data_IF_998322828519
#
_entry.id   IF_998322828519
#
_cell.length_a   1.000
_cell.length_b   1.000
_cell.length_c   1.000
_cell.angle_alpha   90.00
_cell.angle_beta   90.00
_cell.angle_gamma   90.00
#
_symmetry.space_group_name_H-M   'P 1'
#
loop_
_entity.id
_entity.type
_entity.pdbx_description
1 polymer ?
#
# COMPACT_ATOMS: atom_id res chain seq x y z
N UNK A 1 -18.37 16.56 -1.13
CA UNK A 1 -17.45 15.86 0.16
C UNK A 1 -16.26 16.10 -0.19
N UNK A 2 -15.71 16.77 0.97
CA UNK A 2 -14.18 16.79 0.95
C UNK A 2 -13.27 15.28 2.71
N UNK A 3 -12.48 14.55 2.23
CA UNK A 3 -11.65 13.92 2.82
C UNK A 3 -10.46 14.62 3.77
N UNK A 4 -10.34 14.20 4.84
CA UNK A 4 -9.29 15.43 5.71
C UNK A 4 -8.99 14.25 6.66
N UNK A 5 -7.27 13.86 5.99
CA UNK A 5 -6.49 12.75 6.97
C UNK A 5 -5.87 13.81 7.90
N UNK A 6 -5.87 13.60 9.27
CA UNK A 6 -5.08 14.36 10.32
C UNK A 6 -3.86 13.23 10.85
N UNK A 7 -2.57 13.73 10.32
CA UNK A 7 -1.26 13.05 10.42
C UNK A 7 -0.94 13.43 11.77
N UNK A 8 -0.39 12.82 12.72
CA UNK A 8 0.29 11.97 14.09
C UNK A 8 2.00 12.63 13.65
N UNK A 9 2.12 13.53 14.68
CA UNK A 9 3.70 13.81 14.73
C UNK A 9 4.58 13.02 15.85
N UNK A 10 5.87 12.91 15.29
CA UNK A 10 6.57 12.27 16.27
C UNK A 10 7.35 12.66 17.22
N UNK A 11 7.52 14.02 17.61
CA UNK A 11 7.21 15.09 18.36
C UNK A 11 5.80 15.65 18.79
N UNK A 12 5.29 15.62 19.93
CA UNK A 12 4.00 16.33 20.59
C UNK A 12 3.84 17.84 20.38
N UNK A 13 5.56 18.68 20.36
CA UNK A 13 5.50 19.94 20.03
C UNK A 13 5.28 20.62 19.31
N UNK A 14 4.90 19.85 17.84
CA UNK A 14 4.81 20.86 16.54
C UNK A 14 2.93 20.89 16.46
N UNK A 15 3.08 21.36 14.93
CA UNK A 15 0.65 21.43 15.42
C UNK A 15 0.70 19.90 14.12
N UNK A 16 -0.40 19.69 14.33
CA UNK A 16 -0.72 18.61 13.75
C UNK A 16 -0.54 19.17 12.16
N UNK A 17 -0.74 18.28 10.86
CA UNK A 17 -0.65 18.37 9.72
C UNK A 17 -2.29 17.74 9.21
N UNK A 18 -2.89 18.71 8.82
CA UNK A 18 -4.46 17.75 8.43
C UNK A 18 -4.20 18.72 6.72
N UNK A 19 -4.41 17.15 5.84
CA UNK A 19 -4.43 17.14 4.74
C UNK A 19 -5.82 16.84 3.96
N UNK A 20 -6.51 17.71 3.31
CA UNK A 20 -7.50 17.71 2.41
C UNK A 20 -7.50 17.35 1.41
N UNK A 21 -8.38 16.57 0.91
CA UNK A 21 -9.04 15.55 -0.35
C UNK A 21 -10.15 16.00 -0.67
N UNK A 22 -10.08 16.21 -2.12
CA UNK A 22 -11.03 16.15 -2.96
C UNK A 22 -11.39 14.85 -3.99
N UNK A 23 -12.62 13.75 -3.61
CA UNK A 23 -12.77 12.69 -4.25
C UNK A 23 -12.77 12.96 -5.61
N UNK A 24 -12.32 12.07 -6.36
CA UNK A 24 -12.48 11.86 -7.63
C UNK A 24 -14.07 11.63 -8.08
N UNK A 25 -14.82 12.41 -9.00
CA UNK A 25 -15.91 12.22 -9.31
C UNK A 25 -16.34 10.57 -10.40
N UNK A 26 -15.74 9.83 -9.58
CA UNK A 26 -16.36 8.33 -10.22
C UNK A 26 -16.83 7.23 -9.59
N UNK A 27 -17.51 5.92 -9.82
CA UNK A 27 -17.88 5.16 -9.37
C UNK A 27 -17.31 4.63 -8.02
N UNK A 28 -16.03 4.09 -8.45
CA UNK A 28 -15.57 3.52 -7.21
C UNK A 28 -15.01 4.13 -6.16
N UNK A 29 -14.20 5.48 -6.85
CA UNK A 29 -14.34 6.97 -5.44
C UNK A 29 -15.56 7.03 -4.85
N UNK A 30 -16.56 6.80 -5.39
CA UNK A 30 -17.64 6.95 -4.22
C UNK A 30 -18.28 6.61 -4.05
N UNK A 31 -17.86 4.90 -4.20
CA UNK A 31 -18.30 3.44 -3.52
C UNK A 31 -17.25 3.40 -2.40
N UNK A 32 -15.82 3.94 -2.48
CA UNK A 32 -14.89 4.18 -1.40
C UNK A 32 -15.22 5.03 -0.02
N UNK A 33 -15.68 5.87 -0.23
CA UNK A 33 -15.95 7.60 0.03
C UNK A 33 -16.65 7.32 1.29
N UNK A 34 -18.00 6.09 0.49
CA UNK A 34 -18.96 5.90 1.01
C UNK A 34 -18.82 5.20 2.41
N UNK A 35 -17.87 4.25 2.29
CA UNK A 35 -17.02 2.62 2.91
C UNK A 35 -16.12 3.40 3.74
N UNK A 36 -15.80 4.51 3.83
CA UNK A 36 -14.74 5.81 4.59
C UNK A 36 -15.94 6.45 5.83
N UNK A 37 -17.05 6.34 5.16
CA UNK A 37 -17.95 7.22 5.95
C UNK A 37 -18.61 6.12 7.00
N UNK A 38 -19.03 5.32 6.60
CA UNK A 38 -19.38 3.86 7.46
C UNK A 38 -18.61 3.58 8.59
N UNK A 39 -17.28 3.52 7.96
CA UNK A 39 -16.19 3.15 9.62
C UNK A 39 -16.05 4.60 10.69
N UNK A 40 -15.70 5.77 9.49
CA UNK A 40 -16.35 6.84 10.77
C UNK A 40 -17.14 7.19 11.67
N UNK A 41 -18.59 6.70 11.19
CA UNK A 41 -19.72 7.22 11.78
C UNK A 41 -19.71 5.87 12.44
N UNK A 42 -19.17 4.93 12.68
CA UNK A 42 -18.98 4.18 13.54
C UNK A 42 -18.14 4.53 14.33
N UNK A 43 -16.99 4.79 14.57
CA UNK A 43 -15.88 5.57 15.38
C UNK A 43 -14.82 4.10 15.04
N UNK A 44 -15.03 3.57 14.54
CA UNK A 44 -14.37 2.47 14.38
C UNK A 44 -12.87 3.21 13.95
N UNK A 45 -11.50 3.02 14.84
CA UNK A 45 -10.07 3.17 14.73
C UNK A 45 -9.14 3.09 13.23
N UNK A 46 -8.05 3.59 13.32
CA UNK A 46 -7.26 3.57 12.01
C UNK A 46 -6.74 2.50 12.97
N UNK A 47 -6.11 1.25 11.89
CA UNK A 47 -5.84 0.10 12.22
C UNK A 47 -3.63 0.47 12.19
N UNK A 48 -3.43 1.21 13.28
CA UNK A 48 -1.86 1.31 13.21
C UNK A 48 -0.72 0.17 12.90
N UNK A 49 -1.31 -1.30 13.43
CA UNK A 49 -0.29 -1.94 13.44
C UNK A 49 -0.36 -2.21 11.41
N UNK A 50 -1.59 -2.35 11.12
CA UNK A 50 -1.10 -2.27 9.57
C UNK A 50 -1.41 -1.50 8.48
N UNK A 51 -1.02 -0.08 8.89
CA UNK A 51 -0.65 1.13 8.43
C UNK A 51 0.63 1.24 8.05
N UNK A 52 1.44 1.63 7.10
CA UNK A 52 2.92 1.78 6.54
C UNK A 52 3.35 3.36 6.30
N UNK A 53 4.39 3.33 6.58
CA UNK A 53 4.86 4.56 6.77
C UNK A 53 6.15 4.82 6.29
N UNK A 54 6.31 5.41 5.21
CA UNK A 54 8.17 5.73 4.59
C UNK A 54 9.03 6.46 5.11
N UNK A 55 8.48 6.70 6.19
CA UNK A 55 9.11 7.61 6.88
C UNK A 55 10.35 7.73 8.25
N UNK A 56 11.80 7.95 7.71
CA UNK A 56 12.61 7.85 8.74
C UNK A 56 12.53 7.03 10.07
N UNK A 57 12.64 6.11 9.45
CA UNK A 57 12.99 4.27 10.06
C UNK A 57 14.56 4.72 10.55
N UNK A 58 14.51 4.99 11.59
CA UNK A 58 16.18 5.11 12.84
C UNK A 58 16.88 3.06 12.45
N UNK A 59 17.52 3.30 12.46
CA UNK A 59 18.42 2.19 12.46
C UNK A 59 17.89 1.24 13.93
N UNK A 60 17.69 2.07 15.23
CA UNK A 60 16.93 0.65 15.77
C UNK A 60 15.86 0.65 15.47
N UNK A 61 15.10 1.37 14.82
CA UNK A 61 13.99 0.25 14.10
C UNK A 61 13.86 -0.52 13.03
N UNK A 62 14.81 -0.60 12.96
CA UNK A 62 15.11 -1.60 11.83
C UNK A 62 15.04 -3.13 12.70
N UNK A 63 16.30 -2.98 13.67
CA UNK A 63 16.97 -3.57 14.57
C UNK A 63 15.42 -4.62 15.11
N UNK A 64 14.59 -3.45 15.42
CA UNK A 64 13.07 -3.98 15.97
C UNK A 64 12.18 -4.85 15.15
N UNK A 65 12.08 -4.80 14.20
CA UNK A 65 11.31 -5.14 13.06
C UNK A 65 11.89 -6.36 12.73
N UNK A 66 13.17 -6.55 12.63
CA UNK A 66 14.01 -7.76 12.73
C UNK A 66 13.60 -8.66 13.86
N UNK A 67 13.69 -8.21 14.83
CA UNK A 67 13.65 -9.06 16.04
C UNK A 67 12.27 -9.36 16.01
N UNK A 68 11.04 -8.82 15.54
CA UNK A 68 9.94 -9.40 15.34
C UNK A 68 9.62 -10.06 14.22
N UNK A 69 10.17 -9.80 13.07
CA UNK A 69 10.45 -10.67 12.33
C UNK A 69 10.64 -12.19 12.88
N UNK A 70 11.88 -12.44 13.18
CA UNK A 70 12.25 -13.80 13.71
C UNK A 70 11.75 -14.03 14.75
N UNK A 71 10.93 -13.44 16.00
CA UNK A 71 9.86 -14.05 16.64
C UNK A 71 9.11 -14.73 16.46
N UNK A 72 8.08 -14.40 15.12
CA UNK A 72 7.09 -15.11 14.15
C UNK A 72 7.53 -15.71 13.37
N UNK A 73 8.52 -15.39 13.12
CA UNK A 73 9.21 -16.69 12.16
C UNK A 73 9.25 -18.34 13.13
N UNK A 74 10.06 -18.07 14.78
CA UNK A 74 10.30 -18.83 15.41
C UNK A 74 9.18 -19.71 15.79
N UNK A 75 7.42 -18.53 16.01
CA UNK A 75 6.46 -18.55 16.62
C UNK A 75 5.48 -19.89 15.44
N UNK A 76 5.51 -19.59 13.97
CA UNK A 76 5.09 -20.57 13.74
C UNK A 76 6.32 -22.12 13.47
N UNK A 77 7.61 -22.19 13.55
CA UNK A 77 7.75 -22.81 13.31
C UNK A 77 7.96 -24.15 14.82
N UNK A 78 6.98 -23.68 15.48
CA UNK A 78 6.60 -24.64 16.87
C UNK A 78 5.86 -25.66 16.30
N UNK A 79 5.21 -25.58 14.44
CA UNK A 79 4.39 -26.48 14.11
C UNK A 79 4.90 -26.81 12.77
N UNK A 80 5.18 -28.76 13.13
CA UNK A 80 5.51 -29.73 12.72
C UNK A 80 5.80 -29.24 10.79
N UNK A 81 4.29 -29.18 10.60
CA UNK A 81 4.68 -28.66 8.91
C UNK A 81 4.60 -27.54 8.23
N UNK A 82 5.33 -26.43 9.00
CA UNK A 82 5.64 -25.41 8.57
C UNK A 82 7.08 -25.04 9.17
N UNK A 83 8.06 -24.81 8.27
CA UNK A 83 9.34 -24.83 8.30
C UNK A 83 9.75 -23.32 7.54
N UNK A 84 9.74 -22.35 8.62
CA UNK A 84 10.38 -20.80 8.15
C UNK A 84 11.80 -20.66 9.38
N UNK A 85 12.86 -22.10 9.45
CA UNK A 85 13.66 -21.58 10.03
C UNK A 85 14.70 -21.05 8.96
N UNK A 86 15.12 -19.70 9.63
CA UNK A 86 15.63 -18.74 8.54
C UNK A 86 17.08 -18.15 9.68
N UNK A 87 18.50 -17.84 9.12
CA UNK A 87 19.11 -17.08 10.26
C UNK A 87 19.18 -15.87 9.77
N UNK A 88 18.30 -15.15 10.43
CA UNK A 88 17.78 -13.86 10.18
C UNK A 88 18.82 -13.00 11.10
N UNK A 89 19.56 -12.04 10.87
CA UNK A 89 20.00 -11.24 11.78
C UNK A 89 20.39 -9.61 10.73
N UNK A 90 20.69 -8.65 11.58
CA UNK A 90 20.36 -7.22 11.27
C UNK A 90 21.53 -7.24 10.10
N UNK A 91 22.10 -8.09 9.07
CA UNK A 91 22.65 -7.83 8.16
C UNK A 91 21.52 -8.45 6.83
N UNK A 92 20.63 -8.64 7.36
CA UNK A 92 19.50 -9.25 6.35
C UNK A 92 19.32 -8.43 5.05
N UNK A 93 19.34 -9.09 3.91
CA UNK A 93 19.32 -8.78 2.94
C UNK A 93 17.90 -8.61 1.64
N UNK A 94 17.88 -8.25 0.75
CA UNK A 94 16.89 -8.53 -0.17
C UNK A 94 16.65 -9.73 -0.60
N UNK A 95 17.78 -10.85 -0.80
CA UNK A 95 17.62 -11.98 -1.29
C UNK A 95 16.87 -13.30 0.18
N UNK A 96 17.47 -12.73 1.15
CA UNK A 96 16.95 -13.44 2.71
C UNK A 96 14.82 -12.98 2.75
N UNK A 97 15.27 -11.68 2.32
CA UNK A 97 13.87 -11.56 2.05
C UNK A 97 12.65 -12.12 1.53
N UNK A 98 13.20 -11.67 0.23
CA UNK A 98 12.46 -12.50 -1.07
C UNK A 98 12.49 -14.35 -0.70
N UNK A 99 12.74 -14.59 0.05
CA UNK A 99 12.91 -16.00 0.39
C UNK A 99 12.10 -16.52 1.47
N UNK A 100 12.08 -16.24 2.32
CA UNK A 100 11.02 -15.63 3.69
C UNK A 100 9.73 -15.07 2.80
N UNK A 101 9.87 -13.94 2.17
CA UNK A 101 8.81 -13.47 1.43
C UNK A 101 7.79 -14.81 0.54
N UNK A 102 8.51 -15.56 0.03
CA UNK A 102 7.84 -16.61 -0.79
C UNK A 102 7.60 -18.14 -0.49
N UNK A 103 8.18 -18.05 1.39
CA UNK A 103 7.92 -19.25 2.23
C UNK A 103 6.80 -19.05 3.15
N UNK A 104 6.53 -17.43 3.31
CA UNK A 104 5.21 -17.52 4.14
C UNK A 104 3.87 -18.02 3.46
N UNK A 105 4.20 -17.33 1.58
CA UNK A 105 2.76 -16.82 0.87
C UNK A 105 2.27 -18.94 0.38
N UNK A 106 3.48 -19.75 0.49
CA UNK A 106 3.34 -20.76 0.52
C UNK A 106 2.58 -21.67 1.69
N UNK A 107 3.14 -21.33 2.63
CA UNK A 107 2.29 -21.87 3.81
C UNK A 107 1.02 -21.38 4.20
N UNK A 108 0.93 -20.13 4.11
CA UNK A 108 -0.25 -19.54 3.79
C UNK A 108 -1.43 -19.76 3.39
N UNK A 109 -1.18 -19.99 1.47
CA UNK A 109 -1.85 -20.74 1.13
C UNK A 109 -2.37 -21.99 1.33
N UNK A 110 -1.20 -22.73 1.88
CA UNK A 110 -1.52 -24.12 2.35
C UNK A 110 -2.61 -24.53 3.49
N UNK A 111 -2.27 -23.29 4.03
CA UNK A 111 -3.35 -23.20 6.01
C UNK A 111 -4.92 -22.87 5.03
N UNK A 112 -5.38 -22.10 4.54
CA UNK A 112 -6.19 -21.69 4.06
C UNK A 112 -6.64 -22.96 2.96
N UNK A 113 -6.30 -23.56 2.20
CA UNK A 113 -6.54 -24.63 1.65
C UNK A 113 -6.91 -25.76 2.30
N UNK A 114 -6.24 -25.92 3.81
CA UNK A 114 -6.40 -26.92 5.13
C UNK A 114 -5.43 -28.46 4.44
N UNK A 115 -4.35 -28.15 4.06
CA UNK A 115 -3.78 -28.68 3.13
C UNK A 115 -2.47 -29.25 4.37
N UNK A 116 -2.23 -28.20 5.69
CA UNK A 116 -1.84 -28.81 6.73
C UNK A 116 -2.71 -28.18 7.88
N UNK A 117 -2.09 -29.01 8.82
CA UNK A 117 -2.54 -28.72 9.90
C UNK A 117 -1.93 -28.84 11.09
N UNK A 118 -2.71 -27.26 11.89
CA UNK A 118 -1.61 -26.78 12.61
C UNK A 118 -2.58 -26.72 14.59
N UNK A 119 -2.07 -26.64 15.30
CA UNK A 119 -2.48 -26.23 16.78
C UNK A 119 -2.73 -24.26 16.35
N UNK A 120 -3.89 -24.00 16.80
CA UNK A 120 -3.90 -22.71 17.19
C UNK A 120 -4.08 -22.15 15.60
N UNK A 121 -4.60 -22.38 14.77
CA UNK A 121 -4.75 -21.88 13.63
C UNK A 121 -4.85 -20.21 13.43
N UNK A 122 -5.86 -19.90 14.05
CA UNK A 122 -6.26 -18.21 13.73
C UNK A 122 -4.71 -17.75 14.51
N UNK A 123 -3.90 -18.10 15.27
CA UNK A 123 -2.81 -17.18 15.97
C UNK A 123 -1.60 -17.14 14.95
N UNK A 124 -1.45 -18.79 14.03
CA UNK A 124 -0.73 -19.09 13.16
C UNK A 124 -1.09 -18.11 11.72
N UNK A 125 -2.34 -18.04 11.33
CA UNK A 125 -2.62 -17.39 10.40
C UNK A 125 -1.89 -15.96 10.65
N UNK A 126 -2.60 -15.58 11.62
CA UNK A 126 -2.01 -13.83 12.24
C UNK A 126 -0.49 -13.78 12.13
N UNK A 127 0.14 -14.68 12.66
CA UNK A 127 1.68 -14.66 12.40
C UNK A 127 1.97 -14.63 11.32
N UNK A 128 1.75 -15.60 10.49
CA UNK A 128 1.87 -15.61 8.40
C UNK A 128 2.19 -13.74 8.15
N UNK A 129 0.86 -13.41 8.41
CA UNK A 129 0.27 -12.15 8.11
C UNK A 129 1.07 -11.40 8.87
N UNK A 130 1.52 -11.41 9.51
CA UNK A 130 2.86 -10.02 10.52
C UNK A 130 4.15 -10.59 10.10
N UNK A 131 4.78 -11.83 9.30
CA UNK A 131 5.59 -11.70 8.63
C UNK A 131 5.31 -11.19 7.26
N UNK A 132 4.52 -10.85 6.95
CA UNK A 132 4.48 -10.42 5.35
C UNK A 132 4.87 -9.03 5.48
N UNK A 133 3.60 -8.49 6.73
CA UNK A 133 3.62 -6.91 6.73
C UNK A 133 5.54 -6.34 7.09
N UNK A 134 5.89 -7.27 8.10
CA UNK A 134 7.56 -7.08 8.80
C UNK A 134 8.39 -7.03 7.63
N UNK A 135 8.11 -7.97 6.60
CA UNK A 135 9.37 -8.42 5.44
C UNK A 135 9.09 -6.81 4.83
N UNK A 136 7.76 -6.73 3.68
CA UNK A 136 7.63 -5.19 3.63
C UNK A 136 8.06 -4.06 3.98
N UNK A 137 8.04 -3.87 5.69
CA UNK A 137 8.51 -2.37 6.12
C UNK A 137 10.11 -2.61 6.36
N UNK A 138 10.71 -3.94 6.06
CA UNK A 138 12.18 -4.07 6.16
C UNK A 138 12.54 -3.62 4.67
N UNK A 139 11.82 -4.49 3.72
CA UNK A 139 12.51 -4.01 2.50
C UNK A 139 12.31 -2.36 1.96
N UNK A 140 11.15 -2.09 2.41
CA UNK A 140 10.75 -0.47 2.47
C UNK A 140 12.20 0.73 3.14
N UNK A 141 12.42 -0.16 3.90
CA UNK A 141 13.89 -0.09 4.92
C UNK A 141 15.35 0.40 4.16
N UNK A 142 15.29 -0.33 3.16
CA UNK A 142 16.07 -0.79 2.34
C UNK A 142 15.86 -0.03 0.93
N UNK A 143 15.22 0.58 1.07
CA UNK A 143 14.58 1.29 -0.32
C UNK A 143 14.93 3.07 -0.08
N UNK A 144 14.67 3.29 1.80
CA UNK A 144 14.68 4.42 2.06
C UNK A 144 16.08 4.82 1.78
N UNK A 145 17.02 3.42 2.76
CA UNK A 145 18.64 3.40 2.49
C UNK A 145 19.32 4.14 1.50
N UNK A 146 18.50 3.46 -0.05
CA UNK A 146 19.45 3.55 -1.38
C UNK A 146 18.71 5.07 -1.86
N UNK A 147 17.48 5.46 -1.40
CA UNK A 147 17.17 6.93 -1.69
C UNK A 147 18.22 7.97 -0.70
N UNK A 148 18.28 7.75 0.29
CA UNK A 148 19.36 8.29 1.00
C UNK A 148 20.97 8.65 0.47
N UNK A 149 20.91 7.49 0.05
CA UNK A 149 22.52 7.17 -0.44
C UNK A 149 22.80 7.87 -2.37
N UNK A 150 21.87 8.00 -2.80
CA UNK A 150 21.50 7.89 -4.18
C UNK A 150 21.00 9.74 -4.24
N UNK A 151 20.40 10.11 -3.24
CA UNK A 151 19.79 11.22 -3.40
C UNK A 151 20.11 12.26 -2.26
N UNK A 152 20.61 11.84 -1.10
CA UNK A 152 20.98 12.29 0.40
C UNK A 152 20.02 12.48 0.85
N UNK A 153 20.34 12.65 2.43
CA UNK A 153 18.86 12.79 3.77
C UNK A 153 17.85 13.25 3.47
N UNK A 154 17.55 14.10 2.67
CA UNK A 154 16.11 14.90 2.10
C UNK A 154 16.03 14.66 0.92
N UNK A 155 16.41 13.16 0.36
CA UNK A 155 15.88 12.93 -1.66
C UNK A 155 14.76 11.54 -0.51
N UNK A 156 14.18 11.69 0.24
CA UNK A 156 13.27 10.56 1.18
C UNK A 156 11.72 10.56 0.68
N UNK A 157 11.12 9.28 -0.33
CA UNK A 157 9.73 9.81 -0.22
C UNK A 157 8.95 9.68 0.64
N UNK A 158 7.88 10.18 1.14
CA UNK A 158 7.01 10.29 1.86
C UNK A 158 5.86 9.47 1.91
N UNK A 159 5.77 8.40 1.00
CA UNK A 159 4.51 7.54 1.04
C UNK A 159 4.13 7.15 2.48
N UNK A 160 2.81 6.70 2.25
CA UNK A 160 2.30 6.33 3.08
C UNK A 160 1.14 5.55 3.06
N UNK A 161 0.14 4.54 3.59
CA UNK A 161 -0.72 4.27 3.30
C UNK A 161 -1.34 3.41 4.78
N UNK A 162 -3.28 3.59 5.14
CA UNK A 162 -4.10 3.44 6.60
C UNK A 162 -5.10 2.65 6.08
N UNK A 163 -5.37 1.67 7.27
CA UNK A 163 -7.14 1.35 6.90
C UNK A 163 -7.65 1.19 7.79
N UNK A 164 -8.89 0.88 8.02
CA UNK A 164 -9.53 0.92 9.54
C UNK A 164 -9.31 -0.56 10.25
N UNK A 165 -9.39 -0.83 11.23
CA UNK A 165 -9.59 -1.78 11.94
C UNK A 165 -11.12 -2.71 11.69
N UNK A 166 -10.75 -4.01 11.33
CA UNK A 166 -11.59 -5.09 11.22
C UNK A 166 -12.66 -4.50 9.67
N UNK A 167 -11.32 -4.01 8.93
CA UNK A 167 -12.21 -3.90 7.27
C UNK A 167 -12.67 -4.77 6.54
N UNK A 168 -13.35 -4.41 5.96
CA UNK A 168 -14.26 -5.30 5.12
C UNK A 168 -13.84 -5.14 3.44
N UNK A 169 -14.44 -6.28 2.64
CA UNK A 169 -13.70 -6.41 0.93
C UNK A 169 -14.82 -6.34 0.22
N UNK A 170 -14.64 -6.11 -0.57
CA UNK A 170 -16.14 -5.20 -1.70
C UNK A 170 -15.37 -5.59 -3.35
N UNK A 171 -16.24 -6.36 -3.97
CA UNK A 171 -16.00 -6.60 -5.49
C UNK A 171 -15.42 -5.59 -6.60
N UNK A 172 -14.52 -5.19 -7.13
CA UNK A 172 -14.47 -4.33 -8.07
C UNK A 172 -15.72 -5.14 -8.93
N UNK A 173 -16.58 -3.67 -9.95
CA UNK A 173 -17.19 -4.26 -10.50
C UNK A 173 -16.63 -3.97 -12.20
N UNK A 174 -17.03 -4.51 -13.08
CA UNK A 174 -16.15 -4.50 -14.26
C UNK A 174 -16.13 -3.04 -14.78
N UNK A 175 -16.44 -2.02 -14.91
CA UNK A 175 -16.41 -0.68 -15.29
C UNK A 175 -15.60 -0.32 -14.14
N UNK A 176 -15.10 -0.72 -13.08
CA UNK A 176 -13.82 0.28 -12.03
C UNK A 176 -12.65 0.19 -12.42
N UNK A 177 -12.66 -0.96 -13.31
CA UNK A 177 -11.12 -2.06 -14.27
C UNK A 177 -10.63 -0.65 -15.04
N UNK A 178 -11.82 -0.07 -15.76
CA UNK A 178 -11.18 1.38 -16.23
C UNK A 178 -10.40 2.81 -15.83
N UNK A 179 -10.80 2.74 -14.26
CA UNK A 179 -9.80 4.10 -13.65
C UNK A 179 -8.55 3.36 -12.73
N UNK A 180 -7.98 1.82 -12.80
CA UNK A 180 -6.36 1.92 -12.94
C UNK A 180 -5.67 2.26 -13.83
N UNK A 181 -4.98 2.81 -13.43
CA UNK A 181 -3.43 3.91 -13.99
C UNK A 181 -2.22 4.02 -13.19
N UNK A 182 -1.08 4.42 -14.11
CA UNK A 182 0.37 4.27 -13.11
C UNK A 182 -0.07 5.72 -12.67
N UNK A 183 -0.23 6.83 -13.20
CA UNK A 183 -0.51 8.11 -13.09
C UNK A 183 -0.48 8.43 -11.61
N UNK A 184 0.41 8.89 -10.92
CA UNK A 184 0.78 9.20 -9.44
C UNK A 184 1.40 10.16 -9.21
N UNK A 185 0.50 11.43 -9.42
CA UNK A 185 0.55 12.89 -9.53
C UNK A 185 1.03 12.80 -7.87
N UNK A 186 1.97 13.77 -7.16
CA UNK A 186 2.63 14.35 -5.77
C UNK A 186 0.87 14.37 -5.07
N UNK A 187 0.88 13.67 -3.85
CA UNK A 187 -0.12 13.89 -2.96
C UNK A 187 -1.62 12.75 -3.40
N UNK A 188 -1.25 12.37 -4.33
CA UNK A 188 -2.38 11.25 -4.97
C UNK A 188 -3.22 10.71 -3.84
N UNK A 189 -4.39 10.25 -3.86
CA UNK A 189 -4.77 9.48 -2.78
C UNK A 189 -5.21 8.31 -3.78
N UNK A 190 -5.11 6.77 -3.52
CA UNK A 190 -5.06 5.63 -4.28
C UNK A 190 -5.58 4.68 -3.69
N UNK A 191 -6.43 4.00 -4.18
CA UNK A 191 -6.91 2.53 -3.21
C UNK A 191 -5.82 1.67 -3.62
N UNK A 192 -5.75 1.19 -2.09
CA UNK A 192 -4.75 0.19 -1.53
C UNK A 192 -4.86 -0.93 -2.26
N UNK A 193 -3.84 -1.57 -2.16
CA UNK A 193 -3.51 -2.54 -2.74
C UNK A 193 -3.90 -4.08 -2.29
N UNK A 194 -5.00 -4.24 -1.78
CA UNK A 194 -5.61 -5.11 -0.57
C UNK A 194 -5.91 -6.87 -1.25
N UNK A 195 -4.91 -7.16 -2.28
CA UNK A 195 -5.15 -8.28 -2.69
C UNK A 195 -3.97 -8.81 -2.20
N UNK A 196 -3.96 -10.86 -1.70
CA UNK A 196 -2.46 -11.15 -1.66
C UNK A 196 -1.98 -11.57 -2.62
N UNK A 197 -0.69 -11.90 -3.29
CA UNK A 197 0.16 -11.95 -4.12
C UNK A 197 0.96 -10.85 -4.91
N UNK A 198 1.38 -10.97 -6.31
CA UNK A 198 1.72 -10.13 -6.96
C UNK A 198 0.75 -9.96 -8.20
N UNK A 199 0.53 -8.48 -8.38
CA UNK A 199 -0.28 -8.04 -10.02
C UNK A 199 1.07 -8.46 -11.02
N UNK A 200 0.44 -8.15 -12.25
CA UNK A 200 1.94 -7.96 -13.49
C UNK A 200 2.38 -6.92 -13.36
N UNK A 201 2.02 -5.70 -12.54
CA UNK A 201 3.15 -4.54 -12.41
C UNK A 201 4.66 -4.97 -11.52
N UNK A 202 4.02 -5.61 -10.40
CA UNK A 202 5.23 -5.87 -9.68
C UNK A 202 5.49 -7.26 -10.13
N UNK A 203 5.34 -8.01 -10.91
CA UNK A 203 6.50 -8.64 -11.72
C UNK A 203 6.91 -8.51 -12.53
N UNK A 204 6.99 -7.60 -12.71
CA UNK A 204 7.56 -6.75 -14.66
C UNK A 204 8.71 -5.64 -13.54
N UNK A 205 8.49 -5.46 -12.13
CA UNK A 205 9.60 -4.29 -11.78
C UNK A 205 10.20 -5.30 -11.46
N UNK A 206 9.98 -6.56 -10.44
CA UNK A 206 11.03 -7.66 -10.10
C UNK A 206 11.38 -8.38 -11.02
N UNK A 207 11.00 -8.53 -11.98
CA UNK A 207 11.42 -9.53 -12.74
C UNK A 207 10.93 -11.01 -12.90
N UNK A 208 9.83 -11.15 -11.88
CA UNK A 208 9.33 -12.20 -11.45
C UNK A 208 8.47 -13.05 -12.58
N UNK A 209 9.37 -13.53 -13.75
CA UNK A 209 8.53 -14.53 -14.45
C UNK A 209 8.55 -15.76 -14.37
N UNK A 210 8.76 -16.45 -13.29
CA UNK A 210 8.08 -17.41 -12.79
C UNK A 210 6.59 -17.66 -12.09
N UNK A 211 6.23 -16.68 -11.65
CA UNK A 211 4.91 -16.32 -11.14
C UNK A 211 4.26 -16.06 -12.15
N UNK A 212 4.22 -15.39 -13.02
CA UNK A 212 3.63 -15.41 -14.49
C UNK A 212 3.11 -16.87 -15.25
N UNK A 213 4.56 -17.68 -14.98
CA UNK A 213 4.52 -18.72 -15.91
C UNK A 213 3.27 -19.54 -15.14
N UNK A 214 3.77 -20.04 -13.80
CA UNK A 214 3.12 -20.75 -12.87
C UNK A 214 1.54 -20.19 -12.79
N UNK A 215 0.86 -19.04 -13.46
CA UNK A 215 -0.31 -18.42 -13.04
C UNK A 215 -0.36 -17.92 -11.14
N UNK A 216 0.50 -17.38 -11.01
CA UNK A 216 1.16 -17.48 -9.40
C UNK A 216 0.16 -15.50 -9.41
N UNK A 217 -0.19 -14.87 -10.64
CA UNK A 217 -0.83 -13.86 -10.81
C UNK A 217 -1.56 -13.25 -10.08
N UNK A 218 -1.80 -12.36 -9.54
CA UNK A 218 -3.32 -12.33 -8.43
C UNK A 218 -3.53 -10.63 -8.43
N UNK A 219 -4.41 -10.53 -9.59
CA UNK A 219 -4.98 -8.74 -9.92
C UNK A 219 -5.64 -8.20 -8.85
N UNK A 220 -5.69 -7.23 -8.94
CA UNK A 220 -6.99 -6.47 -7.94
C UNK A 220 -8.06 -6.62 -8.16
N UNK A 221 -8.66 -7.24 -7.40
CA UNK A 221 -10.43 -7.34 -7.94
C UNK A 221 -11.24 -7.37 -6.56
N UNK A 222 -10.63 -6.62 -5.61
CA UNK A 222 -11.48 -5.88 -4.78
C UNK A 222 -11.13 -4.74 -4.03
N UNK A 223 -11.52 -4.34 -3.39
CA UNK A 223 -11.41 -2.72 -2.43
C UNK A 223 -11.77 -2.81 -1.18
N UNK A 224 -10.88 -2.23 -0.33
CA UNK A 224 -11.64 -2.19 1.17
C UNK A 224 -11.36 -0.34 2.03
N UNK A 225 -11.30 0.15 2.99
CA UNK A 225 -10.78 0.96 3.26
C UNK A 225 -9.30 1.55 3.43
N UNK A 226 -8.50 0.30 2.86
CA UNK A 226 -7.24 0.98 2.58
C UNK A 226 -6.51 1.97 1.56
N UNK A 227 -6.01 2.48 1.60
CA UNK A 227 -5.51 3.39 1.16
C UNK A 227 -3.68 3.95 0.70
N UNK A 228 -3.71 4.16 0.08
CA UNK A 228 -2.10 4.38 -0.43
C UNK A 228 -2.25 6.08 -0.71
N UNK A 229 -0.81 6.92 -0.07
CA UNK A 229 -0.62 8.06 -0.19
C UNK A 229 0.80 8.28 -1.06
N UNK A 230 0.82 8.89 -2.74
CA UNK A 230 1.57 9.00 -2.99
C UNK A 230 2.42 10.39 -2.89
N UNK A 231 3.90 10.47 -2.04
CA UNK A 231 4.76 11.24 -1.99
C UNK A 231 6.18 11.36 -2.38
N UNK A 232 5.91 10.81 -3.51
CA UNK A 232 7.31 10.90 -4.32
C UNK A 232 7.37 12.14 -5.61
N UNK A 233 8.36 11.51 -6.41
CA UNK A 233 8.42 12.45 -7.61
C UNK A 233 6.88 11.93 -8.30
N UNK A 234 6.46 12.64 -9.30
CA UNK A 234 4.86 12.29 -9.65
C UNK A 234 5.42 11.54 -10.98
N UNK A 235 4.34 10.48 -11.04
CA UNK A 235 4.98 9.38 -11.75
C UNK A 235 3.76 10.15 -13.20
N UNK A 236 4.75 9.85 -14.48
CA UNK A 236 4.23 9.66 -15.82
C UNK A 236 3.73 8.31 -16.12
N UNK A 237 2.14 8.20 -15.81
CA UNK A 237 1.39 6.45 -16.65
C UNK A 237 2.24 5.94 -17.73
N UNK A 238 2.00 7.17 -19.01
CA UNK A 238 2.29 6.47 -20.09
C UNK A 238 4.29 6.34 -19.96
N UNK A 239 5.13 6.60 -19.45
CA UNK A 239 5.89 6.57 -19.62
C UNK A 239 6.71 4.87 -19.13
N UNK A 240 5.60 4.53 -17.57
CA UNK A 240 5.35 3.54 -17.27
C UNK A 240 5.04 2.14 -17.88
N UNK A 241 3.58 2.60 -18.43
CA UNK A 241 3.23 1.92 -19.75
C UNK A 241 3.85 1.21 -20.33
N UNK A 242 4.51 2.34 -21.24
CA UNK A 242 5.47 1.87 -22.15
C UNK A 242 6.77 1.00 -21.48
N UNK A 243 6.92 1.10 -20.80
CA UNK A 243 8.35 0.28 -20.49
C UNK A 243 7.17 -1.23 -19.83
N UNK A 244 6.10 -1.05 -19.13
CA UNK A 244 5.50 -2.63 -19.17
C UNK A 244 4.97 -3.64 -20.43
N UNK A 245 4.80 -2.49 -21.04
CA UNK A 245 4.54 -3.07 -22.42
C UNK A 245 5.68 -3.50 -23.37
N UNK A 246 6.40 -3.07 -22.89
CA UNK A 246 7.81 -3.54 -23.91
C UNK A 246 8.44 -4.82 -23.12
N UNK A 247 8.89 -5.06 -21.55
CA UNK A 247 8.69 -6.20 -20.86
C UNK A 247 7.49 -7.29 -21.08
N UNK A 248 6.20 -6.88 -21.58
CA UNK A 248 5.16 -7.82 -21.95
C UNK A 248 5.94 -8.58 -22.98
N UNK A 249 5.85 -7.75 -24.40
CA UNK A 249 6.64 -8.17 -25.61
C UNK A 249 7.66 -8.79 -25.42
N UNK A 250 8.80 -8.51 -24.75
CA UNK A 250 9.90 -9.28 -24.64
C UNK A 250 9.78 -10.50 -23.74
N UNK A 251 8.81 -10.78 -23.33
CA UNK A 251 8.36 -12.57 -22.48
C UNK A 251 7.15 -13.14 -23.24
N UNK A 252 6.80 -12.42 -24.13
CA UNK A 252 5.05 -13.16 -24.89
C UNK A 252 4.51 -13.58 -23.99
N UNK A 253 3.75 -13.00 -23.12
CA UNK A 253 3.00 -13.27 -21.96
C UNK A 253 1.33 -13.44 -21.87
N UNK A 254 1.37 -12.92 -23.15
CA UNK A 254 0.25 -13.83 -24.23
C UNK A 254 0.43 -15.50 -24.27
N UNK A 255 1.40 -15.94 -24.31
CA UNK A 255 1.32 -17.24 -24.55
C UNK A 255 1.28 -18.00 -22.92
N UNK A 256 0.92 -17.20 -21.88
CA UNK A 256 0.64 -17.82 -20.29
C UNK A 256 -1.15 -17.33 -20.24
N UNK A 257 -1.74 -16.98 -21.63
CA UNK A 257 -3.61 -16.47 -21.25
C UNK A 257 -3.36 -15.55 -20.72
N UNK A 258 -2.72 -14.16 -20.50
CA UNK A 258 -2.64 -12.88 -20.23
C UNK A 258 -2.97 -12.01 -21.39
N UNK A 259 -3.91 -11.21 -21.57
CA UNK A 259 -4.32 -10.07 -22.82
C UNK A 259 -3.83 -9.21 -22.72
N UNK A 260 -3.19 -8.53 -23.88
CA UNK A 260 -2.37 -7.48 -23.54
C UNK A 260 -3.64 -6.06 -24.22
N UNK A 261 -3.16 -5.23 -23.40
CA UNK A 261 -4.20 -4.27 -23.14
C UNK A 261 -5.74 -4.45 -22.33
N UNK A 262 -5.62 -5.55 -21.95
CA UNK A 262 -6.68 -5.82 -21.39
C UNK A 262 -6.80 -5.18 -19.72
N UNK A 263 -8.07 -4.81 -19.46
CA UNK A 263 -7.74 -3.36 -17.94
C UNK A 263 -8.15 -4.32 -17.20
N UNK A 264 -9.29 -5.80 -17.20
CA UNK A 264 -8.65 -7.18 -15.97
C UNK A 264 -7.35 -7.30 -15.89
N UNK A 265 -5.79 -7.18 -15.99
CA UNK A 265 -4.76 -7.21 -15.94
C UNK A 265 -4.79 -5.92 -14.43
N UNK A 266 -5.48 -5.23 -14.27
CA UNK A 266 -5.21 -4.47 -13.05
C UNK A 266 -4.00 -3.96 -13.29
N UNK A 267 -3.74 -3.41 -14.16
CA UNK A 267 -1.88 -2.57 -13.58
C UNK A 267 -2.04 -1.25 -13.58
N UNK A 268 -1.79 -0.85 -12.57
CA UNK A 268 -1.31 0.21 -11.61
C UNK A 268 -2.50 0.86 -10.39
N UNK A 269 -3.07 1.45 -10.15
CA UNK A 269 -3.64 1.87 -9.34
C UNK A 269 -4.97 2.64 -9.12
N UNK A 270 -6.18 2.38 -8.56
CA UNK A 270 -7.39 3.22 -8.87
C UNK A 270 -7.11 4.64 -7.78
N UNK A 271 -7.00 5.77 -8.70
CA UNK A 271 -6.78 7.09 -7.88
C UNK A 271 -8.47 7.29 -7.41
N UNK A 272 -8.28 7.70 -5.80
CA UNK A 272 -9.87 8.13 -5.43
C UNK A 272 -9.86 9.62 -5.00
N UNK A 273 -9.15 10.38 -5.11
CA UNK A 273 -8.77 11.60 -4.38
C UNK A 273 -8.05 12.59 -4.62
N UNK A 274 -7.48 13.87 -4.84
CA UNK A 274 -6.41 14.51 -5.34
C UNK A 274 -6.38 15.51 -4.17
N UNK A 275 -4.81 15.69 -4.36
CA UNK A 275 -4.68 16.96 -2.48
C UNK A 275 -4.75 17.91 -2.88
N UNK A 276 -6.06 18.50 -2.10
CA UNK A 276 -5.55 19.90 -2.05
C UNK A 276 -4.32 20.80 -1.59
N UNK A 277 -3.38 21.14 -2.13
CA UNK A 277 -2.42 21.96 -1.94
C UNK A 277 -2.58 22.60 0.18
N UNK A 278 -1.57 22.37 0.78
CA UNK A 278 -1.66 22.61 2.23
C UNK A 278 -1.31 23.64 2.58
N UNK A 279 -1.37 25.22 2.83
CA UNK A 279 -0.39 26.01 3.55
C UNK A 279 0.81 25.43 3.45
N UNK A 280 0.98 24.59 4.24
CA UNK A 280 2.18 24.33 4.64
C UNK A 280 3.07 24.01 3.46
N UNK A 281 2.63 23.58 2.51
CA UNK A 281 3.33 23.14 1.53
C UNK A 281 3.47 24.27 0.24
N UNK A 282 2.74 25.55 0.49
CA UNK A 282 3.23 26.55 -0.47
C UNK A 282 4.47 27.10 -0.57
N UNK A 283 4.49 27.50 -1.92
CA UNK A 283 6.15 28.22 -1.56
C UNK A 283 7.32 27.13 -2.00
N UNK A 284 6.79 25.96 -1.46
CA UNK A 284 8.32 25.13 -1.18
C UNK A 284 8.42 23.58 -2.42
N UNK A 285 9.51 23.41 -2.71
CA UNK A 285 10.57 22.58 -3.53
C UNK A 285 9.76 21.36 -3.56
N UNK A 286 9.54 20.38 -4.29
CA UNK A 286 9.54 19.37 -3.85
C UNK A 286 9.75 18.29 -2.72
N UNK A 287 11.18 18.78 -2.22
CA UNK A 287 12.03 18.31 -1.21
C UNK A 287 11.38 18.78 0.02
N UNK A 288 11.36 20.12 -0.29
CA UNK A 288 10.84 20.61 1.00
C UNK A 288 9.75 20.57 1.65
N UNK A 289 8.58 19.84 0.55
CA UNK A 289 7.58 19.45 0.91
C UNK A 289 7.42 17.85 1.80
N UNK A 290 8.66 17.34 1.13
CA UNK A 290 8.81 15.47 1.88
C UNK A 290 9.69 15.88 3.24
N UNK A 291 10.06 17.03 3.18
CA UNK A 291 10.78 17.58 4.77
C UNK A 291 9.50 18.00 5.86
N UNK A 292 8.47 18.59 5.24
CA UNK A 292 7.54 18.87 6.65
C UNK A 292 6.70 17.24 6.59
N UNK A 293 6.38 16.45 5.74
CA UNK A 293 5.82 15.04 5.97
C UNK A 293 6.69 14.27 6.77
N UNK A 294 7.60 14.75 6.72
CA UNK A 294 9.13 13.53 7.21
C UNK A 294 8.76 13.72 8.92
N UNK A 295 8.40 14.77 9.33
CA UNK A 295 8.14 15.04 10.61
C UNK A 295 6.96 14.29 11.40
N UNK A 296 6.10 13.55 10.45
CA UNK A 296 5.10 12.70 10.99
C UNK A 296 5.35 11.38 10.88
N UNK A 297 4.91 10.62 11.97
CA UNK A 297 4.12 8.74 11.79
C UNK A 297 3.39 7.97 11.71
N UNK A 298 2.33 8.47 11.55
CA UNK A 298 0.61 7.64 11.49
C UNK A 298 -0.29 8.95 11.09
N UNK A 299 -1.28 8.43 10.92
CA UNK A 299 -2.41 8.89 11.03
C UNK A 299 -3.48 8.73 11.88
N UNK A 300 -3.73 10.04 12.89
CA UNK A 300 -4.06 10.33 14.08
C UNK A 300 -5.52 9.91 13.30
N UNK A 301 -6.00 10.49 12.59
CA UNK A 301 -7.76 10.35 12.46
C UNK A 301 -8.05 10.63 10.83
N UNK A 302 -9.38 10.23 10.29
CA UNK A 302 -10.00 10.47 9.17
C UNK A 302 -11.13 10.73 9.61
N UNK A 303 -11.58 11.90 8.72
CA UNK A 303 -12.81 12.41 8.61
C UNK A 303 -13.34 13.07 7.78
N UNK A 304 -14.61 13.38 7.07
CA UNK A 304 -15.28 13.69 6.25
C UNK A 304 -16.35 14.86 6.14
N UNK A 305 -16.00 16.23 5.43
CA UNK A 305 -17.45 16.82 5.09
C UNK A 305 -18.16 17.17 4.37
N UNK A 306 -19.21 17.44 4.83
CA UNK A 306 -20.00 17.34 3.36
C UNK A 306 -19.88 19.03 2.82
N UNK A 307 -19.88 18.89 1.42
CA UNK A 307 -19.49 20.25 0.94
C UNK A 307 -20.86 20.50 0.68
N UNK A 308 -22.08 21.59 1.28
CA UNK A 308 -23.44 22.26 0.88
C UNK A 308 -23.26 21.96 -0.78
N UNK A 309 -24.15 21.31 -1.07
CA UNK A 309 -24.64 21.78 -2.31
C UNK A 309 -25.50 22.93 -2.46
N UNK A 310 -24.51 23.85 -3.54
CA UNK A 310 -25.20 25.00 -3.47
C UNK A 310 -26.34 25.16 -4.12
N UNK A 311 -27.59 24.99 -3.73
CA UNK A 311 -29.11 25.13 -4.41
C UNK A 311 -29.02 26.33 -5.05
N UNK A 312 -28.50 25.93 -6.68
CA UNK A 312 -28.97 27.27 -7.84
C UNK A 312 -30.23 27.59 -7.37
N UNK A 313 -30.62 28.61 -6.77
CA UNK A 313 -31.76 30.27 -6.06
C UNK A 313 -31.37 30.73 -7.64
N UNK A 314 -31.52 30.06 -8.57
CA UNK A 314 -32.33 30.94 -9.95
C UNK A 314 -33.74 31.18 -9.53
N UNK A 315 -34.44 31.97 -8.71
CA UNK A 315 -35.12 32.95 -8.70
C UNK A 315 -35.27 33.28 -10.01
N UNK A 316 -36.63 32.29 -10.56
CA UNK A 316 -37.24 33.36 -11.46
C UNK A 316 -38.36 34.35 -11.41
N UNK A 317 -38.05 35.30 -11.54
CA UNK A 317 -38.07 36.36 -12.10
C UNK A 317 -38.53 36.62 -13.24
#
# INVERSE_FOLDING_TARGET
MKCYIQLKKRNEKSPSLTLEYIPRNNLVANRYFNLLKHYIDQKIPVDQQQSYWNLALKKEQKEELIRELQHHCDFVNKQEQINMNFDIDYSIDQGLLNEIHSRFELYLKALHAKEIKVTQEQEIDGSLLQINLLVHKIENFHAIERQIKERGKNGVDANFGFRFENDTYFDLESHDFDHFTEDRPFGSMNCGYNTTGKNLLHCMHDNDLDIVKTFGVSPQKTFSTEAFFWFGNSIDGDHCMEKFYRWWDQHDLSQYGYRKYDRQNSVGMIPLADLVEPDAFRNKSHWEKLLVLNQYNGVDSVYLEEVPSYQNTHSTL
#
